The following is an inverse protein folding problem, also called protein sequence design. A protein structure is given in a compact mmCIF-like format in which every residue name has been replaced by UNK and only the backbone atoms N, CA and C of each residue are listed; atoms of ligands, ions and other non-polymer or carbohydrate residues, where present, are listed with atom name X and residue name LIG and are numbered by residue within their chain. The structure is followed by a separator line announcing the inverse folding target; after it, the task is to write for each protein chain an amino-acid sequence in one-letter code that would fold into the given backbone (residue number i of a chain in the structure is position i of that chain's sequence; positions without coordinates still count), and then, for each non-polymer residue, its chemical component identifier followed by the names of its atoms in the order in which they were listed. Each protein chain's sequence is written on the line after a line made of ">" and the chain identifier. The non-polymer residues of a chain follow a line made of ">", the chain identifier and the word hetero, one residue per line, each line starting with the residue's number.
data_IF_868444603217
#
_entry.id   IF_868444603217
#
_cell.length_a   1.000
_cell.length_b   1.000
_cell.length_c   1.000
_cell.angle_alpha   90.00
_cell.angle_beta   90.00
_cell.angle_gamma   90.00
#
_symmetry.space_group_name_H-M   'P 1'
#
loop_
_entity.id
_entity.type
_entity.pdbx_description
1 polymer ?
#
# COMPACT_ATOMS: atom_id res chain seq x y z
N UNK A 1 2.01 -28.35 -4.46
CA UNK A 1 1.83 -27.76 -5.57
C UNK A 1 1.25 -26.10 -4.99
N UNK A 2 2.04 -24.72 -5.32
CA UNK A 2 1.25 -23.61 -5.08
C UNK A 2 2.31 -22.45 -5.78
N UNK A 3 2.24 -21.64 -6.60
CA UNK A 3 2.83 -19.92 -7.13
C UNK A 3 3.32 -20.00 -5.67
N UNK A 4 4.72 -19.30 -6.16
CA UNK A 4 5.15 -18.14 -5.18
C UNK A 4 4.78 -16.88 -5.63
N UNK A 5 4.01 -17.21 -6.45
CA UNK A 5 3.63 -15.56 -7.20
C UNK A 5 1.67 -15.05 -5.81
N UNK A 6 1.40 -16.09 -5.63
CA UNK A 6 0.17 -15.79 -4.69
C UNK A 6 0.41 -15.12 -3.44
N UNK A 7 1.54 -15.73 -2.98
CA UNK A 7 2.04 -15.52 -1.42
C UNK A 7 2.21 -13.92 -1.69
N UNK A 8 3.32 -13.13 -2.58
CA UNK A 8 3.62 -12.06 -2.93
C UNK A 8 2.45 -11.33 -2.95
N UNK A 9 1.26 -11.67 -3.82
CA UNK A 9 0.40 -11.02 -3.78
C UNK A 9 -0.26 -10.92 -2.22
N UNK A 10 -0.99 -11.94 -1.66
CA UNK A 10 -1.48 -11.59 -0.55
C UNK A 10 -0.84 -10.39 0.22
N UNK A 11 0.38 -10.73 0.49
CA UNK A 11 1.41 -9.69 1.28
C UNK A 11 1.24 -8.32 1.00
N UNK A 12 1.43 -8.15 -0.24
CA UNK A 12 0.68 -7.05 -0.89
C UNK A 12 -0.25 -6.33 -1.09
N UNK A 13 -1.26 -6.91 -0.61
CA UNK A 13 -2.51 -6.29 -0.46
C UNK A 13 -2.54 -6.41 1.08
N UNK A 14 -1.71 -7.28 2.19
CA UNK A 14 -1.97 -6.96 3.84
C UNK A 14 -1.23 -5.52 3.55
N UNK A 15 -0.05 -5.01 3.15
CA UNK A 15 0.54 -3.97 3.27
C UNK A 15 -0.10 -2.58 2.89
N UNK A 16 -0.84 -2.90 1.92
CA UNK A 16 -1.78 -1.98 1.18
C UNK A 16 -2.92 -1.22 1.89
N UNK A 17 -3.35 -2.53 2.61
CA UNK A 17 -4.27 -1.69 3.60
C UNK A 17 -3.82 -1.39 4.64
N UNK A 18 -2.27 -1.96 5.30
CA UNK A 18 -1.82 -1.41 6.31
C UNK A 18 -1.20 -0.03 5.97
N UNK A 19 -0.78 0.41 4.85
CA UNK A 19 -0.19 1.46 4.49
C UNK A 19 -1.55 2.86 4.11
N UNK A 20 -2.94 2.06 4.07
CA UNK A 20 -3.92 2.84 3.92
C UNK A 20 -4.06 3.52 4.77
N UNK A 21 -4.12 2.76 6.02
CA UNK A 21 -4.44 2.34 7.25
C UNK A 21 -3.49 3.59 7.99
N UNK A 22 -2.29 3.73 7.74
CA UNK A 22 -1.40 4.90 8.27
C UNK A 22 -1.58 5.87 7.46
N UNK A 23 -1.91 5.97 6.40
CA UNK A 23 -1.82 7.25 6.10
C UNK A 23 -3.17 7.85 6.09
N UNK A 24 -4.53 7.10 6.31
CA UNK A 24 -5.52 8.12 6.94
C UNK A 24 -5.40 8.28 8.58
N UNK A 25 -4.60 7.38 9.59
CA UNK A 25 -3.69 7.48 10.42
C UNK A 25 -3.32 9.08 10.83
N UNK A 26 -2.13 9.33 9.76
CA UNK A 26 -1.06 10.23 9.99
C UNK A 26 -1.96 11.45 9.40
N UNK A 27 -2.80 11.10 8.27
CA UNK A 27 -3.55 12.56 8.20
C UNK A 27 -4.59 13.20 8.86
N UNK A 28 -5.11 12.12 9.43
CA UNK A 28 -6.15 12.67 10.88
C UNK A 28 -5.19 12.75 11.62
N UNK A 29 -3.88 12.47 12.34
CA UNK A 29 -3.15 13.14 13.29
C UNK A 29 -2.56 14.64 12.82
N UNK A 30 -2.54 15.50 13.88
CA UNK A 30 -2.20 16.90 13.69
C UNK A 30 -0.99 17.22 13.56
N UNK A 31 -0.10 15.88 14.50
CA UNK A 31 1.22 16.21 14.93
C UNK A 31 2.10 15.96 13.93
N UNK A 32 1.22 14.87 12.53
CA UNK A 32 2.16 14.03 12.17
C UNK A 32 2.59 15.14 10.59
N UNK A 33 4.46 15.17 10.09
CA UNK A 33 4.50 15.74 9.37
C UNK A 33 3.88 16.14 7.62
N UNK A 34 3.68 16.88 7.16
CA UNK A 34 3.63 17.04 5.64
C UNK A 34 4.10 15.84 4.83
N UNK A 35 5.52 15.79 5.17
CA UNK A 35 6.75 14.84 4.54
C UNK A 35 6.15 13.23 5.08
N UNK A 36 5.88 12.83 6.33
CA UNK A 36 5.54 12.03 6.53
C UNK A 36 4.28 11.56 5.52
N UNK A 37 3.33 12.44 5.78
CA UNK A 37 1.81 11.89 5.26
C UNK A 37 2.61 11.85 3.64
N UNK A 38 3.10 12.68 3.23
CA UNK A 38 3.31 12.19 1.65
C UNK A 38 4.10 10.89 1.80
N UNK A 39 5.47 10.75 2.05
CA UNK A 39 5.87 9.50 1.85
C UNK A 39 4.80 8.59 2.42
N UNK A 40 4.31 8.44 3.30
CA UNK A 40 3.29 7.65 3.08
C UNK A 40 2.62 6.78 2.49
N UNK A 41 2.05 8.20 1.58
CA UNK A 41 1.06 8.21 -0.29
C UNK A 41 1.89 7.85 -0.51
N UNK A 42 3.03 7.97 -1.15
CA UNK A 42 4.20 6.96 -2.11
C UNK A 42 4.72 5.82 -1.83
N UNK A 43 4.68 5.69 -0.92
CA UNK A 43 4.70 3.82 -0.33
C UNK A 43 3.66 3.31 -0.46
N UNK A 44 2.24 3.74 -0.21
CA UNK A 44 0.76 3.17 -0.50
C UNK A 44 0.61 2.77 -2.32
N UNK A 45 0.96 3.93 -3.27
CA UNK A 45 1.12 3.82 -4.60
C UNK A 45 2.47 3.10 -5.15
N UNK A 46 3.25 2.62 -4.85
CA UNK A 46 4.20 1.76 -4.84
C UNK A 46 4.20 0.69 -4.66
N UNK A 47 3.18 0.28 -3.82
CA UNK A 47 2.53 -0.93 -3.21
C UNK A 47 1.71 -1.38 -3.69
N UNK A 48 0.63 -0.47 -4.68
CA UNK A 48 -0.26 -0.66 -5.59
C UNK A 48 -0.09 -1.02 -7.19
N UNK A 49 1.19 -0.32 -7.01
CA UNK A 49 1.69 -0.60 -8.51
C UNK A 49 2.39 -1.83 -8.36
N UNK A 50 3.37 -2.23 -7.60
CA UNK A 50 3.31 -3.87 -7.66
C UNK A 50 2.43 -4.64 -7.28
N UNK A 51 1.10 -4.69 -6.86
CA UNK A 51 0.15 -5.49 -6.69
C UNK A 51 -0.31 -5.55 -7.90
N UNK A 52 -0.40 -4.46 -8.86
CA UNK A 52 -1.03 -4.50 -10.65
C UNK A 52 -0.04 -4.92 -11.44
N UNK A 53 1.37 -5.14 -10.69
CA UNK A 53 1.76 -5.33 -12.02
C UNK A 53 2.18 -7.28 -11.71
N UNK A 54 2.36 -7.74 -10.68
CA UNK A 54 1.80 -8.98 -10.14
C UNK A 54 0.61 -9.53 -10.62
N UNK A 55 -0.31 -8.95 -10.49
CA UNK A 55 -1.78 -9.59 -10.53
C UNK A 55 -2.85 -8.98 -12.23
N UNK A 56 -2.03 -8.35 -12.46
CA UNK A 56 -2.87 -6.97 -13.55
C UNK A 56 -3.70 -6.31 -12.84
N UNK A 57 -4.38 -6.44 -12.02
CA UNK A 57 -5.50 -5.89 -11.44
C UNK A 57 -5.45 -4.33 -10.78
N UNK A 58 -5.57 -3.57 -11.23
CA UNK A 58 -5.83 -2.02 -10.84
C UNK A 58 -6.53 -1.66 -9.54
N UNK A 59 -6.01 -1.35 -8.05
CA UNK A 59 -6.32 -0.97 -7.20
C UNK A 59 -6.38 0.40 -7.17
N UNK A 60 -7.28 0.98 -7.94
CA UNK A 60 -7.74 2.22 -8.17
C UNK A 60 -8.69 2.77 -6.80
N UNK A 61 -7.99 3.66 -5.75
CA UNK A 61 -8.87 4.49 -4.45
C UNK A 61 -9.68 5.05 -5.20
#
# INVERSE_FOLDING_TARGET
>A
TSNGNNIDVETLKSRIEEQANFVRNLKTDTHSSKEEVTAAIDQLLKLKEQYKTLTGADITP
#
